data_IF_498044981903
#
_entry.id   IF_498044981903
#
_cell.length_a   1.000
_cell.length_b   1.000
_cell.length_c   1.000
_cell.angle_alpha   90.00
_cell.angle_beta   90.00
_cell.angle_gamma   90.00
#
_symmetry.space_group_name_H-M   'P 1'
#
loop_
_entity.id
_entity.type
_entity.pdbx_description
1 polymer ?
#
# COMPACT_ATOMS: atom_id res chain seq x y z
N UNK A 1 59.60 12.29 -22.28
CA UNK A 1 59.01 11.87 -20.98
C UNK A 1 57.30 11.98 -21.12
N UNK A 2 56.52 10.63 -20.96
CA UNK A 2 55.34 10.40 -21.25
C UNK A 2 54.84 10.64 -20.09
N UNK A 3 53.74 11.98 -19.95
CA UNK A 3 52.88 11.47 -18.44
C UNK A 3 51.98 10.20 -19.08
N UNK A 4 51.61 9.31 -18.01
CA UNK A 4 50.50 8.31 -17.71
C UNK A 4 49.08 9.45 -17.69
N UNK A 5 48.54 9.08 -18.86
CA UNK A 5 46.86 9.58 -18.94
C UNK A 5 46.24 8.86 -17.70
N UNK A 6 45.35 9.37 -16.88
CA UNK A 6 44.73 8.73 -15.96
C UNK A 6 43.70 7.98 -17.04
N UNK A 7 43.05 6.71 -16.12
CA UNK A 7 42.25 5.76 -17.51
C UNK A 7 40.73 6.48 -16.79
N UNK A 8 40.13 6.61 -17.73
CA UNK A 8 38.45 6.54 -17.35
C UNK A 8 38.24 5.44 -17.24
N UNK A 9 38.35 5.48 -15.96
CA UNK A 9 37.07 4.13 -14.81
C UNK A 9 35.79 4.27 -15.71
N UNK A 10 34.91 3.72 -16.54
CA UNK A 10 33.81 3.51 -16.93
C UNK A 10 33.38 2.41 -16.12
N UNK A 11 32.92 2.62 -14.65
CA UNK A 11 31.95 1.65 -13.86
C UNK A 11 30.85 2.37 -14.10
N UNK A 12 29.93 2.26 -14.50
CA UNK A 12 28.54 2.87 -14.71
C UNK A 12 28.18 1.50 -13.58
N UNK A 13 28.26 2.31 -12.31
CA UNK A 13 28.03 2.11 -11.15
C UNK A 13 26.45 1.53 -10.97
N UNK A 14 26.41 0.16 -11.54
CA UNK A 14 24.44 -0.26 -11.45
C UNK A 14 23.96 -0.17 -10.02
N UNK A 15 22.88 0.48 -9.76
CA UNK A 15 22.48 1.07 -8.24
C UNK A 15 22.56 -0.24 -7.38
N UNK A 16 23.21 -0.09 -6.40
CA UNK A 16 22.71 -1.68 -5.48
C UNK A 16 21.73 -1.23 -4.33
N UNK A 17 21.09 -2.12 -3.61
CA UNK A 17 20.23 -1.49 -2.76
C UNK A 17 20.63 -2.83 -1.10
N UNK A 18 20.55 -2.45 -0.41
CA UNK A 18 21.30 -3.43 0.78
C UNK A 18 19.51 -3.70 0.87
N UNK A 19 19.53 -5.05 1.00
CA UNK A 19 18.20 -5.97 1.67
C UNK A 19 18.41 -5.68 3.41
N UNK A 20 17.23 -5.42 3.89
CA UNK A 20 16.55 -5.31 5.53
C UNK A 20 16.99 -6.60 6.01
N UNK A 21 16.42 -7.90 5.28
CA UNK A 21 16.33 -9.14 5.91
C UNK A 21 17.91 -9.91 5.91
N UNK A 22 18.56 -9.91 4.62
CA UNK A 22 19.48 -10.97 4.82
C UNK A 22 20.68 -9.90 4.80
N UNK A 23 20.71 -8.49 5.29
CA UNK A 23 21.75 -7.11 5.23
C UNK A 23 22.81 -7.56 4.17
N UNK A 24 22.90 -8.34 2.96
CA UNK A 24 23.69 -8.00 1.54
C UNK A 24 23.14 -7.11 0.94
N UNK A 25 23.93 -6.40 -0.27
CA UNK A 25 23.91 -5.41 -0.54
C UNK A 25 23.00 -6.28 -2.26
N UNK A 26 22.58 -5.90 -3.12
CA UNK A 26 21.22 -6.66 -3.77
C UNK A 26 21.58 -5.99 -5.08
N UNK A 27 21.28 -5.63 -6.62
CA UNK A 27 21.24 -4.88 -7.23
C UNK A 27 20.19 -4.31 -7.25
N UNK A 28 19.35 -2.96 -7.11
CA UNK A 28 18.05 -2.68 -7.03
C UNK A 28 17.02 -3.35 -7.98
N UNK A 29 17.37 -3.48 -9.29
CA UNK A 29 16.43 -4.56 -10.16
C UNK A 29 16.07 -5.91 -9.57
N UNK A 30 16.97 -6.31 -8.93
CA UNK A 30 16.94 -8.09 -8.41
C UNK A 30 16.55 -7.92 -6.95
N UNK A 31 16.63 -7.52 -6.19
CA UNK A 31 15.58 -7.07 -4.65
C UNK A 31 14.58 -7.40 -4.70
N UNK A 32 14.20 -6.60 -5.83
CA UNK A 32 12.08 -6.70 -5.57
C UNK A 32 12.04 -8.34 -5.69
N UNK A 33 12.53 -9.34 -6.86
CA UNK A 33 12.17 -10.38 -7.06
C UNK A 33 12.90 -11.16 -5.66
N UNK A 34 14.04 -10.96 -5.27
CA UNK A 34 14.68 -11.61 -4.25
C UNK A 34 13.84 -11.05 -2.98
N UNK A 35 13.64 -10.37 -2.60
CA UNK A 35 11.99 -10.49 -1.61
C UNK A 35 10.77 -11.24 -1.48
N UNK A 36 10.53 -11.14 -2.77
CA UNK A 36 9.35 -12.44 -2.81
C UNK A 36 9.73 -14.07 -2.64
N UNK A 37 11.27 -14.05 -3.11
CA UNK A 37 12.05 -15.38 -2.72
C UNK A 37 11.84 -15.48 -1.21
N UNK A 38 12.47 -14.97 -0.70
CA UNK A 38 12.60 -14.76 0.73
C UNK A 38 10.86 -14.94 1.48
N UNK A 39 10.39 -14.20 1.08
CA UNK A 39 9.08 -13.98 1.46
C UNK A 39 8.40 -15.25 1.58
N UNK A 40 8.69 -16.36 0.18
CA UNK A 40 8.03 -17.23 0.09
C UNK A 40 9.16 -18.54 0.47
N UNK A 41 10.08 -17.97 1.05
CA UNK A 41 11.23 -19.15 1.59
C UNK A 41 10.76 -18.99 3.46
N UNK A 42 9.94 -18.34 4.26
CA UNK A 42 9.31 -18.64 5.18
C UNK A 42 10.27 -17.85 5.78
N UNK A 43 10.47 -16.43 5.94
CA UNK A 43 10.96 -15.73 7.15
C UNK A 43 10.57 -15.64 8.44
N UNK A 44 11.05 -16.22 9.64
CA UNK A 44 10.71 -16.35 10.88
C UNK A 44 10.48 -14.66 11.51
N UNK A 45 9.11 -14.68 12.25
CA UNK A 45 8.89 -13.43 12.36
C UNK A 45 9.15 -12.94 13.87
N UNK A 46 9.60 -11.64 14.29
CA UNK A 46 9.53 -11.28 15.57
C UNK A 46 7.95 -11.11 15.97
N UNK A 47 7.57 -11.70 17.16
CA UNK A 47 6.36 -11.41 17.81
C UNK A 47 6.47 -9.96 18.32
N UNK A 48 7.07 -10.13 19.20
CA UNK A 48 6.94 -8.29 19.74
C UNK A 48 7.62 -7.54 19.03
N UNK A 49 8.48 -7.35 18.07
CA UNK A 49 9.20 -5.91 17.34
C UNK A 49 8.41 -6.36 15.92
N UNK A 50 8.02 -7.04 15.15
CA UNK A 50 7.78 -7.53 13.72
C UNK A 50 8.67 -7.44 12.41
N UNK A 51 10.09 -7.62 13.29
CA UNK A 51 11.66 -7.98 12.59
C UNK A 51 11.43 -9.48 11.94
N UNK A 52 11.79 -9.88 10.45
CA UNK A 52 12.21 -10.75 9.83
C UNK A 52 13.34 -11.63 9.67
N UNK A 53 13.79 -12.37 9.66
CA UNK A 53 14.52 -13.22 9.96
C UNK A 53 14.81 -14.57 8.93
N UNK A 54 15.83 -15.12 8.90
CA UNK A 54 16.31 -16.14 8.15
C UNK A 54 16.13 -17.42 8.81
N UNK A 55 16.41 -17.34 9.67
CA UNK A 55 16.48 -18.76 10.44
C UNK A 55 15.67 -18.31 12.25
N UNK A 56 15.61 -19.41 12.64
CA UNK A 56 15.09 -19.89 14.07
C UNK A 56 16.50 -19.41 15.18
N UNK A 57 17.23 -19.95 14.66
CA UNK A 57 18.60 -19.30 15.54
C UNK A 57 18.49 -17.56 15.65
N UNK A 58 19.05 -16.86 13.84
CA UNK A 58 18.66 -15.71 14.38
C UNK A 58 17.42 -14.70 15.15
N UNK A 59 15.89 -15.34 15.28
CA UNK A 59 15.29 -14.80 15.66
C UNK A 59 15.63 -15.22 17.30
N UNK A 60 15.76 -16.05 17.81
CA UNK A 60 16.24 -16.48 18.85
C UNK A 60 17.22 -15.34 19.93
N UNK A 61 18.35 -15.23 19.15
CA UNK A 61 19.51 -14.19 19.64
C UNK A 61 18.65 -13.28 19.98
N UNK A 62 17.90 -12.30 18.58
CA UNK A 62 17.30 -11.32 18.28
C UNK A 62 16.28 -11.17 20.01
N UNK A 63 15.57 -12.35 20.56
CA UNK A 63 14.58 -12.30 21.08
C UNK A 63 15.47 -11.38 22.31
N UNK A 64 16.07 -12.65 23.06
CA UNK A 64 17.21 -12.04 24.07
C UNK A 64 17.25 -10.67 23.78
N UNK A 65 17.18 -9.93 22.63
CA UNK A 65 17.50 -7.93 22.98
C UNK A 65 16.41 -7.64 23.44
N UNK A 66 15.65 -8.54 23.21
CA UNK A 66 13.84 -7.67 24.08
C UNK A 66 13.73 -7.88 25.44
N UNK A 67 15.11 -8.50 26.39
CA UNK A 67 15.15 -8.98 27.78
C UNK A 67 16.21 -7.73 27.93
N UNK A 68 16.58 -7.49 27.19
CA UNK A 68 18.00 -5.97 27.96
C UNK A 68 17.34 -4.84 27.81
N UNK A 69 17.99 -3.62 28.81
CA UNK A 69 17.10 -2.79 28.37
C UNK A 69 17.86 -1.94 28.10
N UNK A 70 17.48 -1.20 26.89
CA UNK A 70 18.01 -0.21 26.39
C UNK A 70 19.13 -0.65 24.58
N UNK A 71 18.77 -1.88 24.60
CA UNK A 71 19.42 -2.50 23.42
C UNK A 71 19.02 -2.97 22.53
N UNK A 72 17.67 -3.61 22.70
CA UNK A 72 16.98 -3.95 22.39
C UNK A 72 15.59 -3.44 21.12
N UNK A 73 15.16 -3.68 19.76
CA UNK A 73 14.32 -2.40 19.13
C UNK A 73 13.10 -2.78 20.10
N UNK A 74 12.22 -1.42 20.29
CA UNK A 74 11.34 -1.39 20.44
C UNK A 74 9.84 -2.09 20.42
N UNK A 75 9.06 -2.62 21.37
CA UNK A 75 8.23 -3.35 21.39
C UNK A 75 7.07 -2.59 20.42
N UNK A 76 6.47 -3.06 19.67
CA UNK A 76 5.17 -3.12 18.44
C UNK A 76 4.78 -2.61 20.07
N UNK A 77 3.84 -1.38 19.99
CA UNK A 77 2.57 -0.47 21.01
C UNK A 77 1.38 -1.73 20.43
N UNK A 78 1.39 -1.71 19.23
CA UNK A 78 -0.32 -2.49 19.24
C UNK A 78 0.03 -3.94 18.88
N UNK A 79 -1.12 -5.11 19.18
CA UNK A 79 -0.76 -6.41 19.31
C UNK A 79 -1.73 -6.41 17.31
N UNK A 80 -1.84 -8.21 17.51
CA UNK A 80 -2.36 -8.84 16.05
C UNK A 80 -3.90 -7.97 16.46
N UNK A 81 -4.75 -8.53 17.51
CA UNK A 81 -5.46 -8.22 17.66
C UNK A 81 -6.42 -6.79 17.25
N UNK A 82 -5.60 -5.62 17.57
CA UNK A 82 -5.57 -4.43 17.17
C UNK A 82 -5.38 -4.05 15.83
N UNK A 83 -4.28 -4.93 14.97
CA UNK A 83 -4.27 -4.82 13.73
C UNK A 83 -5.27 -5.62 13.05
N UNK A 84 -5.74 -6.44 13.42
CA UNK A 84 -6.76 -7.03 12.93
C UNK A 84 -8.79 -6.44 13.00
N UNK A 85 -8.39 -5.86 13.92
CA UNK A 85 -9.72 -4.84 14.01
C UNK A 85 -9.30 -3.59 13.41
N UNK A 86 -8.45 -3.02 13.47
CA UNK A 86 -7.95 -1.80 12.44
C UNK A 86 -8.49 -1.90 10.91
N UNK A 87 -7.85 -3.20 10.61
CA UNK A 87 -7.92 -3.91 9.31
C UNK A 87 -9.63 -3.94 8.74
N UNK A 88 -10.77 -4.42 9.51
CA UNK A 88 -11.56 -4.58 9.65
C UNK A 88 -12.28 -3.28 9.43
N UNK A 89 -12.15 -2.30 10.02
CA UNK A 89 -13.17 -1.37 10.39
C UNK A 89 -12.45 -0.58 8.85
N UNK A 90 -11.23 -0.51 8.02
CA UNK A 90 -11.13 0.09 7.11
C UNK A 90 -11.96 -0.91 6.28
N UNK A 91 -11.28 -1.84 5.74
CA UNK A 91 -12.29 -2.64 4.48
C UNK A 91 -13.79 -2.84 4.49
N UNK A 92 -14.40 -2.63 6.03
CA UNK A 92 -16.03 -2.02 6.24
C UNK A 92 -16.36 -1.09 5.74
N UNK A 93 -15.51 0.12 5.51
CA UNK A 93 -15.46 1.09 5.29
C UNK A 93 -16.30 2.05 7.13
N UNK A 94 -15.93 1.55 7.59
CA UNK A 94 -16.56 2.20 9.18
C UNK A 94 -15.24 3.42 9.21
N UNK A 95 -14.43 3.45 9.10
CA UNK A 95 -13.18 4.16 9.13
C UNK A 95 -12.82 4.52 7.83
N UNK A 96 -11.69 5.28 7.52
CA UNK A 96 -10.50 5.57 7.31
C UNK A 96 -9.20 5.18 7.75
N UNK A 97 -8.16 5.10 6.93
CA UNK A 97 -6.80 4.50 7.36
C UNK A 97 -6.65 5.52 8.44
N UNK A 98 -6.55 6.59 8.21
CA UNK A 98 -5.70 7.80 8.91
C UNK A 98 -6.64 7.64 10.29
N UNK A 99 -7.99 7.07 10.54
CA UNK A 99 -8.48 7.51 11.98
C UNK A 99 -8.33 5.66 12.21
N UNK A 100 -8.47 4.59 11.72
CA UNK A 100 -7.73 3.56 12.08
C UNK A 100 -6.36 3.55 12.60
N UNK A 101 -5.48 4.35 12.06
CA UNK A 101 -4.19 4.41 12.61
C UNK A 101 -4.63 4.95 14.30
N UNK A 102 -4.88 6.13 14.11
CA UNK A 102 -5.15 6.65 15.34
C UNK A 102 -5.49 5.68 16.50
N UNK A 103 -7.21 4.90 16.10
CA UNK A 103 -7.89 4.70 17.16
C UNK A 103 -7.30 3.47 17.65
N UNK A 104 -6.26 2.79 17.04
CA UNK A 104 -6.31 1.50 17.15
C UNK A 104 -4.62 1.31 17.60
N UNK A 105 -3.93 2.54 17.39
CA UNK A 105 -2.26 2.28 17.77
C UNK A 105 -1.57 1.78 16.68
N UNK A 106 -1.78 1.38 15.27
CA UNK A 106 -1.39 1.14 14.13
C UNK A 106 -0.70 1.77 13.69
N UNK A 107 0.84 1.38 12.91
CA UNK A 107 0.78 3.18 12.16
C UNK A 107 0.69 3.37 10.21
N UNK A 108 -0.20 4.18 10.10
CA UNK A 108 -0.32 4.58 8.94
C UNK A 108 0.13 3.76 7.88
N UNK A 109 1.26 3.22 7.53
CA UNK A 109 2.08 2.57 6.30
C UNK A 109 2.03 1.43 6.96
N UNK A 110 1.85 0.83 8.20
CA UNK A 110 1.81 -0.45 8.69
C UNK A 110 0.38 -1.00 7.58
N UNK A 111 -0.85 0.03 8.33
CA UNK A 111 -2.39 -0.64 7.82
C UNK A 111 -2.51 -0.98 6.30
N UNK A 112 -1.27 0.53 5.35
CA UNK A 112 -1.57 0.66 3.86
C UNK A 112 -1.49 -0.76 3.45
N UNK A 113 -0.16 -1.04 4.23
CA UNK A 113 0.70 -1.90 3.56
C UNK A 113 0.10 -3.51 3.73
N UNK A 114 -0.44 -3.54 4.74
CA UNK A 114 -1.66 -5.12 4.92
C UNK A 114 -2.90 -5.17 4.64
N UNK A 115 -3.25 -3.74 4.01
CA UNK A 115 -4.21 -4.10 2.97
C UNK A 115 -4.24 -3.41 1.54
N UNK A 116 -3.10 -3.03 0.65
CA UNK A 116 -3.06 -2.48 -0.53
C UNK A 116 -2.13 -3.34 -0.89
N UNK A 117 -1.21 -3.83 -0.05
CA UNK A 117 0.31 -4.20 0.22
C UNK A 117 1.32 -3.31 -0.15
N UNK A 118 2.72 -4.04 0.12
CA UNK A 118 3.84 -2.95 -0.13
C UNK A 118 4.19 -2.66 -1.85
N UNK A 119 3.84 -3.22 -3.17
CA UNK A 119 4.07 -2.96 -4.21
C UNK A 119 2.87 -3.17 -5.25
N UNK A 120 2.74 -2.38 -6.19
CA UNK A 120 2.18 -2.99 -7.13
C UNK A 120 0.39 -3.11 -7.18
N UNK A 121 0.10 -2.37 -6.31
CA UNK A 121 -1.34 -1.86 -5.54
C UNK A 121 -2.32 -1.47 -6.75
N UNK A 122 -2.02 -1.33 -7.82
CA UNK A 122 -3.01 -0.94 -9.24
C UNK A 122 -2.79 -2.37 -9.90
N UNK A 123 -2.31 -3.82 -9.39
CA UNK A 123 -2.40 -4.65 -10.06
C UNK A 123 -3.54 -5.54 -10.02
N UNK A 124 -4.38 -5.58 -8.78
CA UNK A 124 -5.72 -5.62 -8.52
C UNK A 124 -6.86 -5.62 -10.15
N UNK A 125 -6.51 -4.70 -10.54
CA UNK A 125 -7.58 -4.19 -11.89
C UNK A 125 -6.76 -4.87 -13.07
N UNK A 126 -5.71 -5.83 -13.50
CA UNK A 126 -5.39 -6.20 -14.32
C UNK A 126 -5.70 -7.80 -14.07
N UNK A 127 -5.87 -8.25 -12.81
CA UNK A 127 -6.29 -9.29 -12.52
C UNK A 127 -7.68 -9.61 -12.64
N UNK A 128 -8.79 -8.85 -12.46
CA UNK A 128 -10.04 -8.54 -12.74
C UNK A 128 -10.30 -7.26 -13.49
N UNK A 129 -9.85 -7.69 -15.55
CA UNK A 129 -9.96 -6.71 -16.05
C UNK A 129 -11.79 -6.96 -16.10
N UNK A 130 -12.16 -5.57 -16.18
CA UNK A 130 -13.40 -5.44 -16.55
C UNK A 130 -13.49 -4.34 -18.57
N UNK A 131 -14.09 -4.42 -19.17
CA UNK A 131 -14.83 -4.07 -20.10
C UNK A 131 -14.93 -2.40 -20.17
N UNK A 132 -14.73 -1.76 -20.98
CA UNK A 132 -14.74 -0.37 -21.16
C UNK A 132 -16.82 -0.24 -20.46
N UNK A 133 -17.16 -0.47 -21.02
CA UNK A 133 -18.90 -0.43 -20.56
C UNK A 133 -19.03 -1.02 -19.66
N UNK A 134 -18.71 -2.16 -18.98
CA UNK A 134 -18.83 -2.86 -17.66
C UNK A 134 -18.38 -1.46 -16.54
N UNK A 135 -17.19 -1.38 -16.67
CA UNK A 135 -16.37 0.38 -15.81
C UNK A 135 -17.39 1.34 -15.46
N UNK A 136 -18.07 1.69 -16.99
CA UNK A 136 -18.46 2.69 -16.86
C UNK A 136 -20.25 2.64 -16.48
N UNK A 137 -20.74 1.36 -16.37
CA UNK A 137 -21.79 1.27 -15.59
C UNK A 137 -21.53 0.85 -14.16
N UNK A 138 -20.52 0.55 -13.61
CA UNK A 138 -20.00 0.70 -12.66
C UNK A 138 -19.73 1.91 -11.88
N UNK A 139 -19.09 2.48 -12.89
CA UNK A 139 -18.98 3.99 -12.60
C UNK A 139 -20.48 4.82 -12.12
N UNK A 140 -21.13 4.67 -13.25
CA UNK A 140 -22.35 5.56 -12.89
C UNK A 140 -23.23 4.86 -11.54
N UNK A 141 -23.27 3.61 -11.71
CA UNK A 141 -24.01 3.00 -10.28
C UNK A 141 -23.67 3.47 -8.80
N UNK A 142 -22.05 3.47 -8.82
CA UNK A 142 -21.50 3.93 -7.95
C UNK A 142 -21.08 5.29 -7.69
N UNK A 143 -21.54 6.17 -8.79
CA UNK A 143 -21.42 7.65 -8.94
C UNK A 143 -22.44 8.45 -9.14
N UNK A 144 -23.21 9.37 -8.55
CA UNK A 144 -24.41 10.03 -9.31
C UNK A 144 -23.80 11.30 -9.76
N UNK A 145 -24.01 10.18 -11.38
CA UNK A 145 -22.92 11.11 -12.35
C UNK A 145 -23.73 12.66 -13.21
N UNK A 146 -23.76 13.58 -12.10
CA UNK A 146 -24.67 14.76 -12.77
C UNK A 146 -24.05 15.08 -14.10
N UNK A 147 -24.81 15.50 -15.01
CA UNK A 147 -23.95 16.45 -15.92
C UNK A 147 -23.34 17.65 -15.57
N UNK A 148 -22.18 17.83 -15.94
CA UNK A 148 -21.33 19.22 -15.54
C UNK A 148 -21.00 19.00 -14.27
N UNK A 149 -21.17 17.88 -13.19
CA UNK A 149 -20.24 17.30 -11.81
C UNK A 149 -18.87 17.56 -12.80
N UNK A 150 -17.55 18.41 -12.16
CA UNK A 150 -16.20 17.74 -11.98
C UNK A 150 -15.76 16.71 -11.44
N UNK A 151 -16.89 16.67 -10.13
CA UNK A 151 -16.44 15.67 -8.94
C UNK A 151 -17.18 14.32 -9.28
N UNK A 152 -16.42 13.22 -9.20
CA UNK A 152 -17.43 11.82 -9.24
C UNK A 152 -16.68 11.09 -8.00
N UNK A 153 -18.28 11.86 -6.87
CA UNK A 153 -18.12 11.31 -5.94
C UNK A 153 -18.97 10.07 -5.48
N UNK A 154 -18.42 8.70 -5.09
CA UNK A 154 -19.35 7.55 -4.58
C UNK A 154 -20.31 7.70 -3.71
N UNK A 155 -21.29 7.23 -4.19
CA UNK A 155 -22.84 7.36 -3.09
C UNK A 155 -23.19 6.20 -2.38
N UNK A 156 -22.59 5.26 -3.17
CA UNK A 156 -23.07 3.34 -2.67
C UNK A 156 -22.04 3.04 -1.74
N UNK A 157 -22.10 2.28 -1.06
CA UNK A 157 -21.16 1.49 0.12
C UNK A 157 -20.42 0.33 -1.04
N UNK A 158 -19.40 0.31 -0.50
CA UNK A 158 -18.35 -0.81 -1.61
C UNK A 158 -19.26 -2.42 -1.25
N UNK A 159 -19.92 -2.79 -0.14
CA UNK A 159 -21.12 -4.13 -0.15
C UNK A 159 -21.78 -3.54 -1.56
N UNK A 160 -22.55 -2.79 -1.74
CA UNK A 160 -23.54 -2.66 -2.99
C UNK A 160 -22.87 -2.84 -3.89
N UNK A 161 -21.55 -1.89 -4.48
CA UNK A 161 -21.20 -1.38 -5.48
C UNK A 161 -20.50 -3.69 -5.87
N UNK A 162 -20.07 -4.13 -4.98
CA UNK A 162 -19.54 -5.46 -4.93
C UNK A 162 -20.55 -6.58 -5.34
N UNK A 163 -21.79 -6.21 -4.65
CA UNK A 163 -23.33 -7.06 -5.35
C UNK A 163 -23.82 -6.38 -6.60
N UNK A 164 -23.31 -5.10 -7.22
CA UNK A 164 -23.68 -4.79 -8.51
C UNK A 164 -22.86 -5.69 -9.40
N UNK A 165 -21.66 -5.34 -9.36
CA UNK A 165 -20.56 -6.40 -9.71
C UNK A 165 -20.46 -7.78 -10.08
N UNK A 166 -21.15 -8.42 -9.13
CA UNK A 166 -21.56 -9.69 -9.16
C UNK A 166 -22.47 -10.17 -10.30
N UNK A 167 -23.02 -9.29 -11.05
CA UNK A 167 -23.69 -9.46 -12.33
C UNK A 167 -22.98 -10.13 -13.66
N UNK A 168 -22.15 -9.51 -13.29
CA UNK A 168 -20.82 -8.99 -14.42
C UNK A 168 -20.28 -11.01 -14.64
N UNK A 169 -20.91 -11.49 -15.63
CA UNK A 169 -19.34 -12.64 -15.53
C UNK A 169 -18.20 -12.80 -15.67
N UNK A 170 -17.63 -12.05 -15.72
CA UNK A 170 -15.95 -11.91 -15.58
C UNK A 170 -15.93 -12.13 -13.71
N UNK A 171 -16.20 -11.20 -13.23
CA UNK A 171 -16.67 -11.56 -12.01
C UNK A 171 -16.97 -12.41 -11.10
N UNK A 172 -18.23 -13.14 -12.18
CA UNK A 172 -18.55 -14.18 -10.94
C UNK A 172 -17.30 -15.96 -11.50
N UNK A 173 -16.55 -15.48 -12.73
CA UNK A 173 -15.44 -16.48 -12.83
C UNK A 173 -14.41 -16.54 -11.82
N UNK A 174 -14.08 -14.96 -10.84
CA UNK A 174 -13.23 -14.64 -10.35
C UNK A 174 -13.81 -15.05 -8.89
N UNK A 175 -14.59 -15.04 -8.53
CA UNK A 175 -15.62 -14.55 -7.25
C UNK A 175 -14.90 -15.60 -6.16
N UNK A 176 -14.71 -16.69 -6.40
CA UNK A 176 -13.98 -17.38 -5.46
C UNK A 176 -12.72 -16.89 -4.92
N UNK A 177 -12.07 -16.53 -5.71
CA UNK A 177 -10.67 -15.69 -5.58
C UNK A 177 -10.56 -14.35 -5.02
N UNK A 178 -12.05 -13.89 -5.27
CA UNK A 178 -11.74 -12.23 -4.89
C UNK A 178 -12.90 -12.63 -3.65
N UNK A 179 -13.21 -13.90 -3.08
CA UNK A 179 -14.16 -13.73 -1.83
C UNK A 179 -15.17 -12.55 -1.48
N UNK A 180 -16.31 -12.13 -2.23
CA UNK A 180 -16.80 -11.55 -1.40
C UNK A 180 -16.95 -10.88 -0.39
N UNK A 181 -16.15 -9.31 -0.59
CA UNK A 181 -16.12 -8.83 0.25
C UNK A 181 -14.46 -8.68 0.96
N UNK A 182 -14.02 -7.91 1.81
CA UNK A 182 -12.88 -7.51 2.91
C UNK A 182 -11.82 -7.17 1.71
N UNK A 183 -10.59 -7.67 2.04
CA UNK A 183 -9.41 -7.10 1.20
C UNK A 183 -9.36 -6.61 -0.21
N UNK A 184 -9.55 -8.26 -0.46
CA UNK A 184 -9.36 -7.61 -2.16
C UNK A 184 -10.81 -7.07 -2.82
N UNK A 185 -11.35 -6.73 -2.26
CA UNK A 185 -12.57 -6.07 -2.43
C UNK A 185 -12.47 -4.76 -2.10
N UNK A 186 -12.11 -4.17 -1.45
CA UNK A 186 -11.44 -2.77 -0.58
C UNK A 186 -10.28 -2.65 -2.13
N UNK A 187 -9.35 -3.42 -1.71
CA UNK A 187 -8.03 -3.22 -2.92
C UNK A 187 -8.81 -2.85 -4.58
N UNK A 188 -9.50 -3.59 -4.63
CA UNK A 188 -10.25 -3.01 -6.33
C UNK A 188 -10.80 -1.94 -6.63
N UNK A 189 -11.53 -1.95 -5.09
CA UNK A 189 -12.25 -0.50 -4.87
C UNK A 189 -11.37 0.70 -4.67
N UNK A 190 -10.10 0.41 -4.02
CA UNK A 190 -9.35 1.57 -3.90
C UNK A 190 -8.60 2.14 -5.47
N UNK A 191 -8.80 1.00 -6.27
CA UNK A 191 -7.79 0.80 -7.34
C UNK A 191 -8.51 1.66 -8.48
N UNK A 192 -9.88 1.17 -8.70
CA UNK A 192 -10.58 1.76 -9.37
C UNK A 192 -11.05 3.10 -8.93
N UNK A 193 -10.93 3.35 -7.91
CA UNK A 193 -11.23 5.13 -7.42
C UNK A 193 -10.13 5.80 -7.88
N UNK A 194 -9.35 5.03 -7.92
CA UNK A 194 -7.28 6.34 -8.50
C UNK A 194 -7.81 6.03 -10.06
N UNK A 195 -7.90 5.24 -10.84
CA UNK A 195 -8.07 5.12 -12.66
C UNK A 195 -9.34 5.85 -12.93
N UNK A 196 -10.21 5.95 -11.80
CA UNK A 196 -11.66 6.51 -12.56
C UNK A 196 -11.49 8.27 -11.68
N UNK A 197 -10.31 8.68 -10.93
CA UNK A 197 -10.76 9.63 -10.27
C UNK A 197 -12.13 9.64 -9.20
N UNK A 198 -12.15 8.80 -8.29
CA UNK A 198 -13.40 9.10 -7.93
C UNK A 198 -13.02 9.40 -6.24
N UNK A 199 -13.88 9.86 -5.69
CA UNK A 199 -13.53 10.55 -4.95
C UNK A 199 -15.11 9.43 -3.80
N UNK A 200 -14.01 8.87 -2.80
CA UNK A 200 -14.63 7.60 -2.18
C UNK A 200 -15.85 7.83 -1.14
N UNK A 201 -16.45 7.35 -1.02
CA UNK A 201 -17.50 7.40 0.30
C UNK A 201 -16.65 8.15 1.73
N UNK A 202 -17.15 9.27 2.12
CA UNK A 202 -16.49 9.39 3.67
C UNK A 202 -17.17 8.50 4.34
N UNK A 203 -16.81 8.10 5.54
CA UNK A 203 -16.80 8.14 7.20
C UNK A 203 -16.46 9.64 6.49
N UNK A 204 -16.99 10.78 6.93
CA UNK A 204 -17.00 12.08 7.10
C UNK A 204 -15.37 12.42 7.31
N UNK A 205 -15.16 13.25 6.64
CA UNK A 205 -13.90 14.06 6.75
C UNK A 205 -12.45 13.31 7.19
N UNK A 206 -11.68 13.38 6.16
CA UNK A 206 -10.27 13.58 6.92
C UNK A 206 -9.68 15.27 6.30
N UNK A 207 -9.73 16.00 7.03
CA UNK A 207 -9.47 17.68 7.02
C UNK A 207 -8.01 17.58 6.61
N UNK A 208 -7.81 17.09 5.43
CA UNK A 208 -6.57 17.95 4.72
C UNK A 208 -7.08 18.50 3.02
N UNK A 209 -7.35 19.95 2.93
CA UNK A 209 -6.99 20.58 2.00
C UNK A 209 -6.29 19.87 0.67
N UNK A 210 -7.22 19.55 -0.30
CA UNK A 210 -5.70 19.89 -1.70
C UNK A 210 -4.99 20.96 -1.63
N UNK A 211 -4.00 20.27 -1.70
CA UNK A 211 -2.65 21.86 -2.31
C UNK A 211 -3.49 22.24 -3.71
N UNK A 212 -4.06 22.94 -4.05
CA UNK A 212 -4.18 24.12 -4.87
C UNK A 212 -2.66 23.77 -5.46
N UNK A 213 -2.43 23.80 -6.46
CA UNK A 213 -1.07 23.79 -7.67
C UNK A 213 -1.50 25.35 -8.22
N UNK A 214 -1.60 26.32 -7.50
CA UNK A 214 -1.30 27.54 -8.72
C UNK A 214 -0.73 27.85 -9.02
N UNK A 215 -0.52 27.50 -10.88
CA UNK A 215 0.88 27.64 -11.81
C UNK A 215 0.91 29.88 -11.75
N UNK A 216 1.71 30.26 -11.00
CA UNK A 216 2.35 31.23 -11.44
C UNK A 216 3.62 31.15 -10.83
N UNK A 217 4.58 31.64 -12.09
CA UNK A 217 5.88 31.72 -11.99
C UNK A 217 6.16 33.36 -11.30
N UNK A 218 7.11 33.91 -10.91
CA UNK A 218 7.88 35.22 -10.94
C UNK A 218 8.42 35.52 -9.59
N UNK A 219 9.84 35.88 -9.26
CA UNK A 219 10.01 37.19 -8.86
C UNK A 219 10.91 37.15 -7.47
N UNK A 220 12.09 37.07 -7.38
CA UNK A 220 13.36 37.59 -6.58
C UNK A 220 12.34 39.07 -5.95
N UNK A 221 12.23 39.13 -4.28
CA UNK A 221 13.38 40.32 -3.81
C UNK A 221 13.73 39.98 -2.52
N UNK A 222 14.83 39.89 -1.83
CA UNK A 222 15.50 40.76 -1.07
C UNK A 222 15.13 40.91 0.39
N UNK A 223 15.56 40.82 0.94
CA UNK A 223 16.12 42.09 2.58
C UNK A 223 14.88 41.94 3.55
N UNK A 224 14.98 42.10 4.71
CA UNK A 224 15.95 42.71 5.82
C UNK A 224 16.21 41.43 6.64
#
# INVERSE_FOLDING_TARGET
MTTPRPEADRDGGVPKERCTVCRQDHLAKELQQYRRVLSDRLVFRCSICGGDYLSKEELWDHQDLHELPGTGPKPKVWNSNQMQEAIVAVVSQQCGISQASTQYGVPKGTLYDNILGKDNRMNVLHELPFSPEEEDAILNFACLLSPGAQSKRAIRSLCSILEFMSQFPCFQEKAEQFKFGGIPGFKWWWAFCRKHSIDPPRSLFDGRKRPKFDDTGNGRKDLI
#
